data_IF_067203589499
#
_entry.id   IF_067203589499
#
_cell.length_a   1.000
_cell.length_b   1.000
_cell.length_c   1.000
_cell.angle_alpha   90.00
_cell.angle_beta   90.00
_cell.angle_gamma   90.00
#
_symmetry.space_group_name_H-M   'P 1'
#
loop_
_entity.id
_entity.type
_entity.pdbx_description
1 polymer ?
#
# COMPACT_ATOMS: atom_id res chain seq x y z
N UNK A 1 -9.24 3.61 -16.80
CA UNK A 1 -9.31 4.83 -17.16
C UNK A 1 -9.98 5.81 -16.02
N UNK A 2 -11.38 5.71 -15.18
CA UNK A 2 -11.80 6.17 -14.36
C UNK A 2 -10.82 6.40 -12.94
N UNK A 3 -10.59 4.95 -13.03
CA UNK A 3 -9.21 4.97 -11.63
C UNK A 3 -7.92 5.88 -11.62
N UNK A 4 -7.40 6.33 -12.66
CA UNK A 4 -6.28 7.07 -13.41
C UNK A 4 -6.58 8.36 -12.87
N UNK A 5 -7.85 8.62 -13.48
CA UNK A 5 -8.25 10.30 -13.27
C UNK A 5 -8.72 10.49 -12.17
N UNK A 6 -9.36 9.50 -11.27
CA UNK A 6 -9.64 9.82 -9.80
C UNK A 6 -8.42 10.19 -9.30
N UNK A 7 -7.09 9.26 -9.15
CA UNK A 7 -5.97 9.51 -8.55
C UNK A 7 -5.51 10.78 -9.03
N UNK A 8 -5.46 10.95 -10.30
CA UNK A 8 -4.81 12.18 -10.50
C UNK A 8 -5.39 13.69 -9.99
N UNK A 9 -6.84 13.69 -9.75
CA UNK A 9 -7.62 14.91 -9.10
C UNK A 9 -7.47 14.91 -7.56
N UNK A 10 -7.35 13.11 -7.36
CA UNK A 10 -6.85 13.41 -5.67
C UNK A 10 -5.50 14.19 -5.49
N UNK A 11 -4.66 13.54 -5.98
CA UNK A 11 -2.96 14.05 -6.21
C UNK A 11 -3.01 15.98 -6.01
N UNK A 12 -3.87 16.04 -7.30
CA UNK A 12 -3.71 17.77 -7.64
C UNK A 12 -4.80 18.42 -6.49
N UNK A 13 -5.37 17.67 -5.89
CA UNK A 13 -6.19 18.32 -4.95
C UNK A 13 -5.12 18.61 -3.64
N UNK A 14 -4.43 17.28 -3.49
CA UNK A 14 -4.08 17.39 -2.02
C UNK A 14 -2.78 18.57 -2.16
N UNK A 15 -1.91 18.57 -3.44
CA UNK A 15 -1.23 19.48 -3.43
C UNK A 15 -1.78 21.06 -3.57
N UNK A 16 -2.64 21.54 -3.82
CA UNK A 16 -3.14 22.56 -3.52
C UNK A 16 -3.19 22.82 -2.44
N UNK A 17 -3.81 22.08 -1.26
CA UNK A 17 -4.08 21.65 -0.16
C UNK A 17 -2.34 22.63 0.69
N UNK A 18 -1.65 21.66 0.47
CA UNK A 18 -0.21 21.57 0.85
C UNK A 18 0.18 23.60 0.48
N UNK A 19 0.22 23.22 -1.16
CA UNK A 19 0.65 24.77 -1.47
C UNK A 19 0.15 26.08 -0.74
N UNK A 20 -1.48 26.04 -0.19
CA UNK A 20 -2.16 26.97 0.24
C UNK A 20 -1.32 26.78 2.06
N UNK A 21 -1.38 25.97 2.84
CA UNK A 21 -0.59 25.84 4.01
C UNK A 21 0.45 26.62 3.82
N UNK A 22 1.60 26.63 2.68
CA UNK A 22 2.96 27.33 2.83
C UNK A 22 2.94 28.62 2.16
N UNK A 23 1.25 29.16 1.64
CA UNK A 23 1.75 30.47 1.05
C UNK A 23 3.12 30.95 -0.40
N UNK A 24 3.55 29.74 -0.51
CA UNK A 24 5.23 29.67 -1.31
C UNK A 24 5.28 28.43 -1.89
N UNK A 25 5.39 28.45 -2.93
CA UNK A 25 5.91 27.31 -3.76
C UNK A 25 7.15 26.45 -3.45
N UNK A 26 7.56 26.29 -2.16
CA UNK A 26 9.13 25.82 -1.82
C UNK A 26 9.08 24.54 -2.51
N UNK A 27 10.21 24.27 -3.25
CA UNK A 27 10.39 22.90 -3.96
C UNK A 27 10.45 21.87 -3.12
N UNK A 28 11.24 22.61 -1.82
CA UNK A 28 11.47 21.22 -0.42
C UNK A 28 9.94 21.25 -0.04
N UNK A 29 9.06 21.32 -0.23
CA UNK A 29 7.70 21.01 0.48
C UNK A 29 7.17 19.97 0.92
N UNK A 30 7.32 19.30 -0.40
CA UNK A 30 6.92 17.67 -0.62
C UNK A 30 8.07 16.17 0.00
N UNK A 31 9.24 17.14 0.31
CA UNK A 31 10.38 16.45 0.64
C UNK A 31 9.58 14.86 1.79
N UNK A 32 10.02 14.06 1.64
CA UNK A 32 9.37 12.69 3.31
C UNK A 32 8.13 12.89 3.02
N UNK A 33 7.01 13.55 2.30
CA UNK A 33 5.80 12.64 2.52
C UNK A 33 5.82 11.61 1.54
N UNK A 34 6.62 11.60 1.15
CA UNK A 34 6.61 9.74 -0.25
C UNK A 34 7.05 9.09 1.08
N UNK A 35 7.80 9.49 1.79
CA UNK A 35 8.34 8.03 2.84
C UNK A 35 7.13 7.72 3.93
N UNK A 36 6.68 8.83 4.85
CA UNK A 36 5.30 9.08 5.29
C UNK A 36 4.28 7.93 4.89
N UNK A 37 3.91 8.63 3.73
CA UNK A 37 2.71 7.52 3.06
C UNK A 37 2.97 6.42 2.63
N UNK A 38 4.75 5.97 2.75
CA UNK A 38 4.42 4.14 2.43
C UNK A 38 4.48 3.67 3.91
N UNK A 39 4.59 4.41 4.97
CA UNK A 39 5.25 3.90 6.42
C UNK A 39 3.29 3.79 7.23
N UNK A 40 2.64 4.65 5.92
CA UNK A 40 1.19 4.87 6.88
C UNK A 40 0.68 3.68 5.84
N UNK A 41 0.94 3.33 4.76
CA UNK A 41 0.02 2.34 4.01
C UNK A 41 0.53 1.28 4.89
N UNK A 42 2.09 0.82 4.88
CA UNK A 42 2.20 -0.50 5.40
C UNK A 42 2.16 -0.86 6.86
N UNK A 43 2.02 0.38 7.51
CA UNK A 43 1.09 0.35 8.67
C UNK A 43 -0.09 -0.18 8.91
N UNK A 44 -1.38 0.23 7.88
CA UNK A 44 -2.31 0.00 7.52
C UNK A 44 -2.70 -1.47 7.27
N UNK A 45 -1.29 -2.33 6.73
CA UNK A 45 -1.66 -3.41 6.71
C UNK A 45 -1.69 -4.15 4.99
N UNK A 46 -1.20 -2.71 4.30
CA UNK A 46 -1.43 -2.83 2.28
C UNK A 46 -0.47 -3.72 1.95
N UNK A 47 -0.31 -4.69 1.43
CA UNK A 47 0.39 -5.44 0.81
C UNK A 47 1.60 -4.84 -0.26
N UNK A 48 2.50 -4.68 -0.06
CA UNK A 48 3.79 -3.73 -0.61
C UNK A 48 3.81 -4.43 -2.32
N UNK A 49 3.70 -5.88 -2.21
CA UNK A 49 3.66 -6.59 -3.19
C UNK A 49 2.09 -6.67 -4.15
N UNK A 50 1.53 -5.58 -3.80
CA UNK A 50 -0.11 -5.78 -4.08
C UNK A 50 -1.23 -6.88 -3.91
N UNK A 51 -2.27 -6.37 -4.71
CA UNK A 51 -3.37 -7.64 -4.12
C UNK A 51 -4.28 -7.54 -2.79
N UNK A 52 -3.72 -7.35 -2.43
CA UNK A 52 -4.20 -7.50 -0.36
C UNK A 52 -3.83 -5.76 0.12
N UNK A 53 -5.13 -5.48 0.79
CA UNK A 53 -5.31 -4.61 1.82
C UNK A 53 -6.80 -3.84 1.78
N UNK A 54 -7.08 -3.01 3.02
CA UNK A 54 -8.40 -2.71 3.22
C UNK A 54 -8.09 -0.96 3.01
N UNK A 55 -9.14 -0.48 2.70
CA UNK A 55 -9.12 1.08 2.64
C UNK A 55 -9.17 1.28 4.08
N UNK A 56 -9.54 0.87 5.22
CA UNK A 56 -10.11 1.14 6.52
C UNK A 56 -8.92 1.26 7.48
N UNK A 57 -7.82 0.36 6.81
CA UNK A 57 -6.77 -0.13 7.82
C UNK A 57 -5.91 0.45 7.05
N UNK A 58 -5.53 1.18 5.79
CA UNK A 58 -4.99 3.04 5.32
C UNK A 58 -5.42 3.82 5.91
N UNK A 59 -6.90 3.86 6.24
CA UNK A 59 -7.04 5.47 6.84
C UNK A 59 -6.71 5.47 8.17
N UNK A 60 -6.32 4.43 8.96
CA UNK A 60 -5.85 3.83 10.46
C UNK A 60 -4.45 4.44 10.38
N UNK A 61 -3.80 3.67 9.11
CA UNK A 61 -2.59 3.72 9.40
C UNK A 61 -2.09 5.16 9.04
N UNK A 62 -2.65 5.71 8.42
CA UNK A 62 -2.65 7.43 8.32
C UNK A 62 -2.77 7.83 9.16
N UNK A 63 -3.28 8.01 9.63
CA UNK A 63 -3.99 8.56 11.36
C UNK A 63 -2.96 7.99 11.92
N UNK A 64 -2.54 7.09 12.92
CA UNK A 64 -1.40 6.89 13.03
C UNK A 64 0.36 7.57 13.12
N UNK A 65 0.25 7.25 11.28
CA UNK A 65 1.53 7.95 11.37
C UNK A 65 1.21 9.64 11.33
N UNK A 66 0.10 10.38 10.96
CA UNK A 66 0.10 11.95 11.14
C UNK A 66 -0.29 12.48 12.99
N UNK A 67 -0.94 11.53 13.82
CA UNK A 67 -0.90 12.00 14.88
C UNK A 67 0.45 11.46 15.54
N UNK A 68 1.44 10.90 15.42
CA UNK A 68 2.78 10.35 15.52
C UNK A 68 3.51 11.80 14.86
N UNK A 69 3.23 12.15 14.24
CA UNK A 69 4.33 13.47 13.32
C UNK A 69 3.60 14.45 14.23
N UNK A 70 2.42 14.74 14.59
CA UNK A 70 1.85 15.76 15.31
C UNK A 70 2.23 15.34 16.74
N UNK A 71 2.72 14.21 17.48
CA UNK A 71 3.49 14.59 18.69
C UNK A 71 4.54 14.62 18.41
N UNK A 72 5.62 14.06 17.97
CA UNK A 72 6.92 14.70 18.24
C UNK A 72 6.95 15.83 17.65
N UNK A 73 6.90 16.43 16.82
CA UNK A 73 6.34 17.62 16.56
C UNK A 73 6.32 18.57 18.41
N UNK A 74 4.92 18.27 18.72
CA UNK A 74 4.87 18.63 20.13
C UNK A 74 5.90 18.92 20.59
N UNK A 75 6.41 17.45 20.76
CA UNK A 75 7.56 17.05 22.12
C UNK A 75 8.85 17.66 21.46
N UNK A 76 9.08 19.08 20.36
CA UNK A 76 10.15 19.76 20.34
C UNK A 76 11.22 19.20 19.38
N UNK A 77 10.60 17.45 18.85
CA UNK A 77 11.69 16.77 18.82
C UNK A 77 11.96 17.26 16.85
N UNK A 78 13.35 17.38 16.29
CA UNK A 78 14.08 17.86 15.34
C UNK A 78 13.39 17.07 14.05
N UNK A 79 13.40 17.25 12.97
CA UNK A 79 12.44 16.60 11.64
C UNK A 79 13.81 15.54 11.44
N UNK A 80 15.04 15.71 11.75
CA UNK A 80 15.86 14.25 11.78
C UNK A 80 15.35 13.86 11.97
N UNK A 81 15.04 13.58 13.19
CA UNK A 81 15.19 12.62 14.92
C UNK A 81 13.35 11.87 13.79
N UNK A 82 12.60 12.50 13.71
CA UNK A 82 11.07 12.00 12.87
C UNK A 82 11.36 11.49 12.08
N UNK A 83 11.80 11.81 11.18
CA UNK A 83 12.41 10.58 9.61
C UNK A 83 13.22 9.48 9.99
N UNK A 84 13.75 9.49 11.64
CA UNK A 84 14.45 8.66 12.01
C UNK A 84 13.10 6.94 12.61
N UNK A 85 12.84 7.76 13.38
CA UNK A 85 11.76 7.40 14.35
C UNK A 85 10.56 6.77 13.59
N UNK A 86 10.01 7.45 12.26
CA UNK A 86 9.39 6.70 11.07
C UNK A 86 10.04 5.50 10.33
N UNK A 87 10.97 5.35 9.90
CA UNK A 87 11.80 4.37 9.71
C UNK A 87 12.21 3.23 10.29
N UNK A 88 12.64 3.83 12.07
CA UNK A 88 12.37 2.66 12.61
C UNK A 88 11.15 1.73 12.79
N UNK A 89 9.56 2.37 12.94
CA UNK A 89 8.94 2.20 12.96
C UNK A 89 8.29 1.47 11.84
N UNK A 90 8.93 1.60 10.54
CA UNK A 90 8.62 0.91 9.32
C UNK A 90 9.09 -0.37 9.46
N UNK A 91 10.63 -0.41 9.19
CA UNK A 91 11.42 -1.54 9.95
C UNK A 91 10.78 -2.56 10.65
N UNK A 92 10.50 -2.29 11.99
CA UNK A 92 9.58 -3.07 12.90
C UNK A 92 8.28 -3.50 12.19
N UNK A 93 7.79 -2.41 11.60
CA UNK A 93 6.19 -2.97 11.01
C UNK A 93 6.50 -4.02 10.06
N UNK A 94 7.10 -4.05 9.13
CA UNK A 94 7.44 -5.37 8.06
C UNK A 94 8.29 -5.88 8.40
N UNK A 95 9.11 -6.29 9.34
CA UNK A 95 9.79 -7.13 10.64
C UNK A 95 9.04 -7.99 10.76
N UNK A 96 8.07 -7.71 11.76
CA UNK A 96 6.73 -8.22 12.66
C UNK A 96 6.67 -9.18 11.61
N UNK A 97 5.77 -8.42 10.62
CA UNK A 97 5.19 -9.38 9.25
C UNK A 97 5.39 -10.13 8.66
N UNK A 98 6.84 -9.91 8.34
CA UNK A 98 7.29 -11.00 8.07
C UNK A 98 8.08 -11.87 8.73
N UNK A 99 8.30 -11.90 9.85
CA UNK A 99 8.58 -13.10 10.73
C UNK A 99 7.31 -14.01 11.32
N UNK A 100 6.06 -12.95 11.34
CA UNK A 100 4.90 -13.45 11.48
C UNK A 100 4.55 -14.81 10.49
N UNK A 101 4.57 -14.07 9.12
CA UNK A 101 4.52 -15.34 8.04
C UNK A 101 5.22 -16.30 8.07
N UNK A 102 6.49 -16.01 8.42
CA UNK A 102 7.73 -17.37 8.51
C UNK A 102 7.16 -18.28 9.93
N UNK A 103 6.94 -17.92 10.92
CA UNK A 103 6.47 -18.70 12.10
C UNK A 103 4.77 -19.13 12.57
N UNK A 104 3.75 -18.75 11.71
CA UNK A 104 2.58 -19.13 11.68
C UNK A 104 2.97 -20.56 10.38
N UNK A 105 3.10 -21.40 11.17
CA UNK A 105 2.89 -22.62 10.09
C UNK A 105 1.60 -23.00 9.47
N UNK A 106 1.65 -23.49 8.18
CA UNK A 106 0.52 -24.88 7.60
C UNK A 106 -0.47 -24.24 7.35
N UNK A 107 -0.89 -24.23 6.30
CA UNK A 107 -2.57 -24.60 5.78
C UNK A 107 -2.76 -24.02 4.23
N UNK A 108 -2.62 -25.05 3.44
CA UNK A 108 -4.24 -24.89 2.48
C UNK A 108 -4.33 -23.82 1.29
N UNK A 109 -4.11 -22.72 1.06
CA UNK A 109 -4.85 -21.54 0.33
C UNK A 109 -3.75 -21.32 -0.47
N UNK A 110 -3.13 -22.23 -0.98
CA UNK A 110 -1.88 -21.83 -2.11
C UNK A 110 -2.56 -23.19 -2.87
N UNK A 111 -2.89 -24.51 -2.71
CA UNK A 111 -2.85 -25.05 -4.06
C UNK A 111 -4.74 -25.12 -4.23
N UNK A 112 -5.47 -24.44 -4.24
CA UNK A 112 -6.64 -24.63 -5.01
C UNK A 112 -7.13 -23.38 -5.99
N UNK A 113 -6.20 -23.33 -6.66
CA UNK A 113 -6.33 -22.71 -7.92
C UNK A 113 -5.86 -22.97 -9.38
N UNK A 114 -4.50 -23.73 -9.47
CA UNK A 114 -3.87 -24.99 -10.43
C UNK A 114 -4.92 -26.25 -10.46
N UNK A 115 -6.11 -26.68 -9.81
CA UNK A 115 -7.06 -27.40 -10.37
C UNK A 115 -8.26 -26.92 -11.04
N UNK A 116 -8.09 -27.55 -12.32
CA UNK A 116 -9.32 -27.40 -13.37
C UNK A 116 -9.89 -26.16 -14.10
N UNK A 117 -8.97 -26.50 -15.22
CA UNK A 117 -9.39 -25.86 -16.34
C UNK A 117 -8.90 -27.04 -17.33
N UNK A 118 -9.84 -28.22 -17.20
CA UNK A 118 -9.65 -29.07 -18.64
C UNK A 118 -10.14 -28.36 -19.93
N UNK A 119 -9.34 -28.07 -20.63
CA UNK A 119 -9.28 -27.42 -22.34
C UNK A 119 -10.47 -28.26 -22.57
N UNK A 120 -11.70 -28.68 -22.72
CA UNK A 120 -12.56 -29.34 -23.79
C UNK A 120 -12.03 -28.47 -25.16
N UNK A 121 -11.27 -29.10 -25.73
CA UNK A 121 -10.60 -28.63 -27.12
C UNK A 121 -10.44 -30.68 -27.39
N UNK A 122 -11.89 -30.82 -28.20
CA UNK A 122 -11.90 -31.54 -29.48
C UNK A 122 -12.58 -33.04 -29.33
N UNK A 123 -13.60 -33.11 -28.55
CA UNK A 123 -14.58 -33.97 -28.74
C UNK A 123 -15.63 -33.29 -29.82
N UNK A 124 -15.70 -33.33 -31.05
CA UNK A 124 -17.03 -32.80 -31.69
C UNK A 124 -17.02 -32.43 -33.45
N UNK A 125 -15.44 -32.53 -33.84
CA UNK A 125 -15.38 -32.22 -35.18
C UNK A 125 -14.28 -33.44 -35.49
N UNK A 126 -14.90 -34.41 -36.11
CA UNK A 126 -14.18 -34.96 -37.31
C UNK A 126 -14.89 -36.08 -37.67
N UNK A 127 -15.52 -35.94 -38.03
CA UNK A 127 -16.81 -38.04 -38.20
C UNK A 127 -18.03 -37.45 -38.86
N UNK A 128 -18.01 -36.58 -39.85
CA UNK A 128 -19.06 -36.69 -41.25
C UNK A 128 -18.47 -36.29 -42.62
N UNK A 129 -17.46 -37.04 -43.09
CA UNK A 129 -16.70 -36.90 -44.38
C UNK A 129 -15.99 -38.15 -44.48
N UNK A 130 -16.99 -39.02 -44.86
CA UNK A 130 -16.69 -40.44 -45.43
C UNK A 130 -18.07 -40.95 -45.35
N UNK A 131 -18.85 -40.88 -45.88
CA UNK A 131 -20.05 -41.60 -47.06
C UNK A 131 -20.51 -41.09 -47.83
#
# INVERSE_FOLDING_TARGET
>A
MALYILSGAMAGFGGVMTSSRLASGIPNAGLGFEFEVIVATVLGGTSLLGGEGTVIGMLVGALIVGTLNNGLNLLGVQSFWQTVALGVVLVLAVGLDAAMRRGGGGGLRGRRRQAVVPTETASGATGSAAR
#
